data_IF_671982896442
#
_entry.id   IF_671982896442
#
_cell.length_a   1.000
_cell.length_b   1.000
_cell.length_c   1.000
_cell.angle_alpha   90.00
_cell.angle_beta   90.00
_cell.angle_gamma   90.00
#
_symmetry.space_group_name_H-M   'P 1'
#
loop_
_entity.id
_entity.type
_entity.pdbx_description
1 polymer ?
#
# COMPACT_ATOMS: atom_id res chain seq x y z
N UNK A 1 4.07 -5.74 -21.92
CA UNK A 1 3.17 -6.54 -21.14
C UNK A 1 2.07 -6.47 -20.41
N UNK A 2 0.79 -6.81 -20.35
CA UNK A 2 -0.22 -6.75 -19.38
C UNK A 2 0.03 -6.10 -18.05
N UNK A 3 -0.63 -4.85 -17.58
CA UNK A 3 0.13 -4.47 -16.58
C UNK A 3 -0.58 -4.91 -15.34
N UNK A 4 0.10 -5.79 -14.13
CA UNK A 4 -0.48 -5.70 -13.04
C UNK A 4 0.60 -5.19 -12.33
N UNK A 5 -0.22 -4.02 -11.51
CA UNK A 5 0.28 -2.99 -10.43
C UNK A 5 0.44 -3.79 -9.10
N UNK A 6 1.51 -3.24 -8.62
CA UNK A 6 1.31 -3.07 -6.64
C UNK A 6 1.53 -1.77 -6.38
N UNK A 7 0.60 -1.37 -5.25
CA UNK A 7 0.83 -0.04 -5.21
C UNK A 7 0.85 0.19 -3.60
N UNK A 8 1.93 0.44 -2.86
CA UNK A 8 2.07 0.28 -1.55
C UNK A 8 2.26 2.14 -1.27
N UNK A 9 2.40 2.42 0.23
CA UNK A 9 2.19 3.32 1.02
C UNK A 9 1.33 3.50 2.38
N UNK A 10 2.00 4.11 3.45
CA UNK A 10 0.78 4.35 4.03
C UNK A 10 -0.18 5.23 4.09
N UNK A 11 -1.15 5.69 4.94
CA UNK A 11 -2.29 6.68 4.63
C UNK A 11 -2.12 7.81 4.41
N UNK A 12 -2.43 8.37 3.56
CA UNK A 12 -2.40 9.55 3.21
C UNK A 12 -1.26 10.41 2.08
N UNK A 13 -0.17 9.30 1.81
CA UNK A 13 0.65 9.77 0.90
C UNK A 13 -0.31 9.53 -0.96
N UNK A 14 -1.20 9.49 -0.77
CA UNK A 14 -1.82 9.46 -2.17
C UNK A 14 -2.08 8.53 -3.25
N UNK A 15 -1.56 6.82 -2.44
CA UNK A 15 -2.23 5.74 -3.28
C UNK A 15 -3.21 5.92 -4.00
N UNK A 16 -4.46 6.17 -3.33
CA UNK A 16 -5.86 5.95 -3.80
C UNK A 16 -5.73 6.47 -5.36
N UNK A 17 -5.29 8.18 -5.22
CA UNK A 17 -5.14 9.32 -6.36
C UNK A 17 -4.65 9.13 -7.36
N UNK A 18 -3.28 8.31 -7.21
CA UNK A 18 -2.26 7.57 -8.29
C UNK A 18 -2.80 6.80 -8.63
N UNK A 19 -3.45 5.67 -8.07
CA UNK A 19 -4.15 4.49 -8.63
C UNK A 19 -5.07 4.90 -9.60
N UNK A 20 -6.20 6.28 -9.29
CA UNK A 20 -7.30 6.24 -10.16
C UNK A 20 -6.84 7.09 -11.19
N UNK A 21 -5.57 7.58 -11.28
CA UNK A 21 -4.88 8.43 -12.45
C UNK A 21 -4.35 7.41 -13.37
N UNK A 22 -3.28 6.88 -12.84
CA UNK A 22 -2.78 5.69 -13.62
C UNK A 22 -3.72 4.90 -14.41
N UNK A 23 -5.21 4.47 -13.73
CA UNK A 23 -6.05 3.56 -13.76
C UNK A 23 -6.70 4.50 -15.51
N UNK A 24 -6.72 5.48 -15.19
CA UNK A 24 -7.12 6.45 -16.57
C UNK A 24 -6.55 6.29 -17.27
N UNK A 25 -5.45 6.85 -16.84
CA UNK A 25 -4.29 7.08 -18.84
C UNK A 25 -4.18 5.40 -19.30
N UNK A 26 -4.21 4.16 -18.64
CA UNK A 26 -3.53 2.91 -19.13
C UNK A 26 -4.92 1.98 -19.02
N UNK A 27 -6.29 2.96 -19.31
CA UNK A 27 -7.19 1.84 -19.13
C UNK A 27 -7.52 0.96 -18.14
N UNK A 28 -7.16 0.94 -16.88
CA UNK A 28 -6.94 -0.54 -16.04
C UNK A 28 -8.45 -0.09 -15.03
N UNK A 29 -8.91 -1.21 -15.51
CA UNK A 29 -10.67 -0.78 -15.16
C UNK A 29 -10.61 -1.34 -13.77
N UNK A 30 -9.85 -2.24 -13.02
CA UNK A 30 -9.49 -2.95 -12.10
C UNK A 30 -8.76 -2.28 -10.81
N UNK A 31 -9.32 -1.80 -9.77
CA UNK A 31 -8.64 -1.10 -9.17
C UNK A 31 -9.23 -1.09 -7.24
N UNK A 32 -8.30 -2.33 -7.25
CA UNK A 32 -8.32 -2.77 -6.17
C UNK A 32 -7.73 -2.18 -4.74
N UNK A 33 -8.29 -2.23 -3.58
CA UNK A 33 -7.85 -1.43 -2.00
C UNK A 33 -7.27 -2.80 -1.00
N UNK A 34 -6.44 -2.93 -0.66
CA UNK A 34 -6.01 -3.89 -0.09
C UNK A 34 -6.76 -3.37 1.35
N UNK A 35 -7.31 -2.55 1.99
CA UNK A 35 -8.38 -1.90 3.14
C UNK A 35 -9.52 -3.07 2.70
N UNK A 36 -9.99 -2.68 2.01
CA UNK A 36 -11.29 -4.06 1.30
C UNK A 36 -10.70 -5.58 1.87
N UNK A 37 -9.63 -5.56 1.19
CA UNK A 37 -9.28 -6.93 1.03
C UNK A 37 -8.93 -7.29 2.57
N UNK A 38 -8.06 -6.60 3.31
CA UNK A 38 -8.25 -6.92 5.13
C UNK A 38 -9.87 -7.43 5.87
N UNK A 39 -10.25 -6.34 5.40
CA UNK A 39 -12.05 -6.20 5.56
C UNK A 39 -12.40 -7.49 5.73
N UNK A 40 -12.22 -7.94 4.33
CA UNK A 40 -13.04 -9.38 3.77
C UNK A 40 -12.30 -10.48 4.33
N UNK A 41 -11.19 -10.45 4.87
CA UNK A 41 -10.56 -11.71 5.14
C UNK A 41 -10.79 -11.79 7.10
N UNK A 42 -10.83 -10.31 7.60
CA UNK A 42 -10.15 -10.39 8.97
C UNK A 42 -11.34 -11.49 9.65
N UNK A 43 -13.10 -11.51 9.43
CA UNK A 43 -13.70 -12.49 10.31
C UNK A 43 -13.19 -13.95 10.49
N UNK A 44 -12.08 -14.54 8.66
CA UNK A 44 -11.89 -16.14 8.74
C UNK A 44 -10.57 -16.19 9.50
N UNK A 45 -10.39 -15.65 10.87
CA UNK A 45 -8.80 -15.50 11.48
C UNK A 45 -9.18 -15.56 12.96
N UNK A 46 -8.55 -16.19 14.17
CA UNK A 46 -8.74 -16.00 15.02
C UNK A 46 -7.56 -14.72 16.19
N UNK A 47 -6.39 -14.64 14.52
CA UNK A 47 -5.66 -13.68 15.11
C UNK A 47 -5.77 -12.54 15.60
N UNK A 48 -5.37 -12.21 16.93
CA UNK A 48 -5.88 -10.78 17.33
C UNK A 48 -5.32 -9.75 17.10
N UNK A 49 -3.90 -9.62 16.11
CA UNK A 49 -3.49 -8.80 15.45
C UNK A 49 -4.39 -8.31 14.45
N UNK A 50 -4.74 -9.02 13.89
CA UNK A 50 -6.25 -9.28 12.92
C UNK A 50 -7.31 -8.05 13.50
N UNK A 51 -7.90 -8.70 14.67
CA UNK A 51 -8.79 -7.90 15.48
C UNK A 51 -8.33 -6.43 15.41
N UNK A 52 -7.31 -5.93 15.40
CA UNK A 52 -7.18 -4.40 15.97
C UNK A 52 -6.87 -3.80 14.41
N UNK A 53 -6.74 -2.12 14.33
CA UNK A 53 -6.34 -1.72 13.18
C UNK A 53 -4.51 -1.67 13.22
N UNK A 54 -4.05 -1.36 12.12
CA UNK A 54 -2.49 -1.49 11.83
C UNK A 54 -1.73 -0.93 12.67
N UNK A 55 -2.23 0.14 12.98
CA UNK A 55 -1.72 1.13 13.91
C UNK A 55 -1.40 0.58 15.39
N UNK A 56 -2.22 -0.07 16.15
CA UNK A 56 -2.77 -0.90 17.38
C UNK A 56 -2.34 -1.99 17.57
N UNK A 57 -2.02 -2.63 16.19
CA UNK A 57 -1.59 -4.07 16.18
C UNK A 57 -0.31 -4.82 17.36
N UNK A 58 0.14 -4.10 17.48
CA UNK A 58 1.46 -3.72 18.52
C UNK A 58 1.37 -4.19 19.55
N UNK A 59 0.08 -3.62 20.07
CA UNK A 59 -0.60 -4.12 21.62
C UNK A 59 -0.69 -5.67 21.91
N UNK A 60 -1.02 -6.55 21.01
CA UNK A 60 -0.55 -7.68 20.75
C UNK A 60 0.53 -8.29 21.89
N UNK A 61 1.75 -7.89 21.43
CA UNK A 61 3.13 -7.82 21.59
C UNK A 61 3.36 -7.11 22.95
N UNK A 62 2.73 -5.59 23.18
CA UNK A 62 3.05 -4.87 24.24
C UNK A 62 3.18 -3.90 24.42
N UNK A 63 4.10 -3.17 24.80
CA UNK A 63 4.08 -1.82 24.94
C UNK A 63 4.57 -0.79 23.26
N UNK A 64 4.41 0.56 23.01
CA UNK A 64 4.47 0.94 21.86
C UNK A 64 6.34 1.27 21.32
N UNK A 65 6.26 0.30 20.85
CA UNK A 65 7.91 0.44 20.51
C UNK A 65 7.95 -0.30 19.01
N UNK A 66 9.34 0.40 17.85
CA UNK A 66 9.56 -0.27 17.00
C UNK A 66 9.54 -2.01 16.69
N UNK A 67 10.05 -2.58 17.23
CA UNK A 67 9.77 -4.16 17.48
C UNK A 67 8.08 -4.68 17.53
N UNK A 68 7.96 -4.23 18.35
CA UNK A 68 6.49 -4.36 18.92
C UNK A 68 5.44 -4.08 17.15
N UNK A 69 5.82 -2.78 17.01
CA UNK A 69 5.06 -1.90 15.54
C UNK A 69 5.13 -2.86 14.59
N UNK A 70 6.59 -3.24 14.45
CA UNK A 70 6.98 -4.32 13.39
C UNK A 70 6.37 -5.54 13.04
N UNK A 71 6.42 -6.07 14.72
CA UNK A 71 5.90 -7.34 14.50
C UNK A 71 4.36 -7.85 14.20
N UNK A 72 3.51 -6.58 15.37
CA UNK A 72 2.37 -6.02 14.53
C UNK A 72 1.68 -6.17 13.22
N UNK A 73 2.33 -5.22 12.61
CA UNK A 73 2.66 -5.38 11.19
C UNK A 73 2.86 -6.24 10.20
N UNK A 74 3.99 -7.56 10.40
CA UNK A 74 4.18 -8.38 9.49
C UNK A 74 3.26 -9.45 10.42
N UNK A 75 2.74 -9.53 11.72
CA UNK A 75 1.70 -10.95 11.98
C UNK A 75 0.57 -10.65 11.11
N UNK A 76 -0.27 -8.96 11.09
CA UNK A 76 -1.08 -8.53 9.90
C UNK A 76 -0.97 -9.18 8.73
N UNK A 77 0.23 -8.80 8.13
CA UNK A 77 0.84 -8.89 6.83
C UNK A 77 0.93 -10.62 6.14
N UNK A 78 1.41 -11.51 7.28
CA UNK A 78 1.44 -12.81 6.90
C UNK A 78 -0.08 -13.37 6.67
N UNK A 79 -1.14 -12.98 7.26
CA UNK A 79 -2.53 -13.47 7.05
C UNK A 79 -2.97 -12.82 5.95
N UNK A 80 -2.18 -11.89 5.35
CA UNK A 80 -2.92 -11.11 3.85
C UNK A 80 -2.59 -11.19 3.16
N UNK A 81 -1.40 -11.77 2.73
CA UNK A 81 -0.18 -11.54 2.06
C UNK A 81 -1.18 -13.02 0.88
N UNK A 82 -1.12 -14.37 1.09
CA UNK A 82 -2.43 -15.31 0.38
C UNK A 82 -3.23 -14.58 -0.35
N UNK A 83 -4.37 -13.72 -0.20
CA UNK A 83 -5.19 -12.73 -0.70
C UNK A 83 -4.52 -11.56 -1.72
N UNK A 84 -3.42 -11.19 -1.25
CA UNK A 84 -2.88 -10.12 -2.15
C UNK A 84 -2.27 -10.85 -3.19
N UNK A 85 -1.48 -12.11 -3.17
CA UNK A 85 -1.18 -13.38 -4.34
C UNK A 85 -2.03 -13.60 -4.84
N UNK A 86 -2.89 -14.06 -4.65
CA UNK A 86 -4.20 -14.35 -5.79
C UNK A 86 -5.02 -13.87 -6.48
N UNK A 87 -5.19 -12.53 -5.72
CA UNK A 87 -5.57 -11.40 -6.95
C UNK A 87 -4.59 -11.22 -7.93
N UNK A 88 -3.48 -10.64 -7.66
CA UNK A 88 -1.92 -10.52 -8.38
C UNK A 88 -1.80 -11.70 -9.61
N UNK A 89 -2.07 -12.97 -9.16
CA UNK A 89 -1.83 -14.27 -10.02
C UNK A 89 -3.00 -14.45 -11.18
N UNK A 90 -4.31 -13.78 -10.14
CA UNK A 90 -5.44 -14.02 -11.02
C UNK A 90 -5.18 -13.10 -12.58
N UNK A 91 -4.86 -11.88 -11.77
CA UNK A 91 -4.74 -10.36 -12.89
C UNK A 91 -3.66 -11.05 -14.13
N UNK A 92 -2.35 -11.66 -13.45
CA UNK A 92 -1.22 -11.87 -14.32
C UNK A 92 -1.93 -13.06 -15.28
N UNK A 93 -2.95 -14.87 -14.72
CA UNK A 93 -3.02 -15.57 -15.89
C UNK A 93 -4.82 -15.29 -16.42
N UNK A 94 -5.31 -14.43 -16.33
CA UNK A 94 -6.28 -13.84 -17.24
C UNK A 94 -5.89 -12.88 -18.16
N UNK A 95 -4.74 -12.13 -17.87
CA UNK A 95 -4.26 -11.21 -19.06
C UNK A 95 -5.48 -9.87 -18.56
N UNK A 96 -5.69 -9.92 -17.89
CA UNK A 96 -6.25 -8.73 -16.68
C UNK A 96 -5.78 -7.41 -15.73
N UNK A 97 -5.40 -6.38 -16.96
CA UNK A 97 -5.08 -5.04 -16.02
C UNK A 97 -5.52 -4.99 -15.33
N UNK A 98 -4.71 -4.60 -13.45
CA UNK A 98 -5.08 -4.73 -12.67
C UNK A 98 -4.16 -3.75 -11.73
N UNK A 99 -4.94 -2.90 -11.30
CA UNK A 99 -4.13 -2.17 -9.93
C UNK A 99 -4.41 -2.50 -8.42
N UNK A 100 -3.78 -2.92 -7.45
CA UNK A 100 -4.05 -3.03 -6.12
C UNK A 100 -2.85 -2.57 -5.25
N UNK A 101 -3.93 -1.39 -4.51
CA UNK A 101 -3.21 -0.39 -3.60
C UNK A 101 -3.16 -1.40 -2.15
N UNK A 102 -2.14 -0.83 -1.34
CA UNK A 102 -1.93 -1.81 0.06
C UNK A 102 -1.30 -0.97 0.85
N UNK A 103 -1.16 -1.15 1.80
CA UNK A 103 -0.66 -0.40 3.23
C UNK A 103 0.86 -1.50 3.41
N UNK A 104 -0.40 -3.17 3.28
CA UNK A 104 0.86 -4.26 3.24
C UNK A 104 1.56 -4.01 2.11
N UNK A 105 2.89 -3.66 2.27
CA UNK A 105 3.84 -3.78 1.18
C UNK A 105 5.84 -4.03 1.39
N UNK A 106 5.16 -5.62 1.52
CA UNK A 106 6.96 -6.42 2.13
C UNK A 106 6.93 -7.28 0.56
N UNK A 107 8.04 -6.96 0.11
CA UNK A 107 8.23 -7.17 -1.43
C UNK A 107 8.59 -8.57 -1.13
N UNK A 108 9.34 -9.36 -0.31
CA UNK A 108 9.44 -10.48 -0.12
C UNK A 108 8.59 -11.68 0.46
N UNK A 109 7.29 -11.32 1.08
CA UNK A 109 6.26 -12.01 1.20
C UNK A 109 5.05 -12.27 -0.57
N UNK A 110 5.39 -11.72 -1.69
CA UNK A 110 5.25 -11.69 -2.66
C UNK A 110 5.83 -13.25 -3.01
N UNK A 111 4.86 -13.78 -3.66
CA UNK A 111 5.50 -15.38 -4.57
C UNK A 111 6.29 -15.29 -5.94
N UNK A 112 7.09 -16.01 -5.54
CA UNK A 112 8.34 -15.80 -6.07
C UNK A 112 8.37 -15.80 -7.73
N UNK A 113 6.84 -16.87 -8.49
CA UNK A 113 6.89 -16.88 -9.91
C UNK A 113 5.96 -15.84 -10.57
N UNK A 114 5.35 -14.97 -9.70
CA UNK A 114 4.85 -13.52 -9.89
C UNK A 114 5.32 -12.90 -9.54
N UNK A 115 6.54 -12.38 -8.84
CA UNK A 115 6.87 -10.95 -8.54
C UNK A 115 7.37 -10.24 -9.42
N UNK A 116 8.16 -10.83 -10.76
CA UNK A 116 9.08 -10.56 -12.20
C UNK A 116 7.66 -10.23 -13.05
N UNK A 117 6.59 -10.63 -12.93
CA UNK A 117 5.49 -10.22 -13.56
C UNK A 117 4.84 -8.80 -12.89
N UNK A 118 4.79 -8.24 -11.90
CA UNK A 118 4.37 -7.14 -11.13
C UNK A 118 5.08 -5.31 -11.54
N UNK A 119 4.57 -4.68 -11.59
CA UNK A 119 5.10 -3.47 -11.70
C UNK A 119 4.97 -3.07 -10.25
N UNK A 120 5.99 -2.67 -9.39
CA UNK A 120 6.09 -2.63 -8.20
C UNK A 120 6.34 -0.83 -7.56
N UNK A 121 5.60 -0.39 -7.17
CA UNK A 121 5.35 1.07 -6.86
C UNK A 121 5.59 1.35 -5.41
N UNK A 122 6.33 1.89 -4.79
CA UNK A 122 5.54 2.40 -2.78
C UNK A 122 6.05 3.95 -3.44
N UNK A 123 4.68 4.41 -2.67
CA UNK A 123 4.53 6.28 -2.31
C UNK A 123 4.82 6.14 -1.32
N UNK A 124 5.76 7.74 -0.91
CA UNK A 124 5.87 8.16 -0.10
C UNK A 124 5.61 9.53 0.06
N UNK A 125 5.73 10.38 1.38
CA UNK A 125 5.79 11.81 1.10
C UNK A 125 6.87 12.20 2.21
N UNK A 126 7.62 12.97 1.66
CA UNK A 126 9.00 12.99 2.59
C UNK A 126 8.79 14.40 3.45
N UNK A 127 7.77 15.35 2.91
CA UNK A 127 7.69 16.49 3.70
C UNK A 127 6.15 16.20 4.77
N UNK A 128 6.64 15.83 5.99
CA UNK A 128 5.71 15.68 7.37
C UNK A 128 4.51 16.62 7.46
N UNK A 129 4.49 17.89 7.24
CA UNK A 129 3.93 19.17 7.54
C UNK A 129 2.89 18.37 5.92
N UNK A 130 3.25 18.50 5.31
CA UNK A 130 2.43 18.13 3.81
C UNK A 130 1.82 17.01 4.09
N UNK A 131 2.26 16.30 4.71
CA UNK A 131 1.60 14.58 4.75
C UNK A 131 0.61 14.80 5.88
N UNK A 132 0.61 15.45 6.89
CA UNK A 132 -0.56 15.65 7.95
C UNK A 132 -1.28 16.75 7.74
N UNK A 133 -1.29 17.45 6.57
CA UNK A 133 -2.52 18.33 5.86
C UNK A 133 -3.46 17.37 4.87
N UNK A 134 -2.62 16.98 4.02
CA UNK A 134 -3.23 15.76 3.19
C UNK A 134 -4.11 14.37 3.85
N UNK A 135 -3.62 14.26 5.34
CA UNK A 135 -4.64 13.12 5.81
C UNK A 135 -5.12 14.25 7.13
N UNK A 136 -5.19 15.20 7.59
CA UNK A 136 -6.43 15.54 7.83
C UNK A 136 -7.79 15.96 7.24
N UNK A 137 -7.42 16.45 5.12
CA UNK A 137 -8.01 16.91 4.18
C UNK A 137 -8.84 15.49 3.79
N UNK A 138 -8.22 14.37 4.20
CA UNK A 138 -9.06 13.35 3.90
C UNK A 138 -10.33 13.06 4.53
N UNK A 139 -10.74 13.70 5.75
CA UNK A 139 -12.10 13.61 5.84
C UNK A 139 -13.12 14.59 5.14
N UNK A 140 -12.52 15.35 4.94
CA UNK A 140 -13.60 16.47 3.90
C UNK A 140 -13.79 16.02 2.64
N UNK A 141 -13.21 15.14 1.62
CA UNK A 141 -12.98 14.59 0.32
C UNK A 141 -13.32 13.32 0.24
N UNK A 142 -12.84 12.19 1.19
CA UNK A 142 -12.76 10.91 0.71
C UNK A 142 -12.92 9.98 1.20
N UNK A 143 -12.91 10.38 2.96
CA UNK A 143 -13.76 9.51 3.47
C UNK A 143 -14.22 10.12 4.67
N UNK A 144 -15.55 10.67 4.39
CA UNK A 144 -16.21 11.67 5.32
C UNK A 144 -16.96 10.87 6.84
N UNK A 145 -16.51 9.58 7.43
CA UNK A 145 -16.39 9.23 8.77
C UNK A 145 -14.88 8.68 8.93
N UNK A 146 -13.88 8.70 8.03
CA UNK A 146 -12.76 8.70 8.66
C UNK A 146 -12.16 9.78 10.05
N UNK A 147 -11.50 8.48 11.05
CA UNK A 147 -11.32 10.22 12.06
C UNK A 147 -9.68 10.67 11.73
N UNK A 148 -9.62 11.27 10.93
CA UNK A 148 -8.34 12.23 10.19
C UNK A 148 -7.40 12.43 11.39
N UNK A 149 -8.09 13.32 12.31
CA UNK A 149 -7.26 13.59 13.40
C UNK A 149 -6.70 12.77 13.82
N UNK A 150 -7.54 11.42 14.72
CA UNK A 150 -7.13 10.17 15.06
C UNK A 150 -6.02 9.43 14.27
N UNK A 151 -6.43 9.52 12.65
CA UNK A 151 -4.79 8.94 11.93
C UNK A 151 -3.76 9.85 12.11
N UNK A 152 -3.49 11.36 11.82
CA UNK A 152 -2.58 11.83 12.31
C UNK A 152 -1.72 11.87 13.21
N UNK A 153 -2.43 10.98 14.58
CA UNK A 153 -1.67 11.31 15.74
C UNK A 153 -1.33 9.78 15.66
N UNK A 154 -1.64 8.79 14.58
CA UNK A 154 -0.73 7.28 14.65
C UNK A 154 0.31 7.70 13.57
N UNK A 155 0.40 8.81 12.76
CA UNK A 155 1.94 9.30 11.98
C UNK A 155 3.07 8.30 12.15
N UNK A 156 3.32 8.74 13.65
CA UNK A 156 4.70 8.09 14.54
C UNK A 156 4.55 6.65 14.03
N UNK A 157 3.86 5.58 14.57
CA UNK A 157 3.58 4.12 13.77
C UNK A 157 3.52 4.09 12.71
N UNK A 158 2.89 4.74 11.67
CA UNK A 158 2.79 4.69 10.64
C UNK A 158 4.53 4.38 9.83
N UNK A 159 5.02 5.78 10.15
CA UNK A 159 6.27 6.77 9.93
C UNK A 159 7.26 5.48 10.16
N UNK A 160 7.37 4.46 11.30
CA UNK A 160 8.01 3.05 11.29
C UNK A 160 7.68 1.83 10.38
N UNK A 161 6.26 1.97 9.97
CA UNK A 161 5.95 1.13 9.23
C UNK A 161 6.59 1.31 7.58
N UNK A 162 6.23 2.67 7.29
CA UNK A 162 6.77 3.27 6.03
C UNK A 162 7.91 3.12 5.70
N UNK A 163 8.78 3.24 7.01
CA UNK A 163 10.62 3.11 6.68
C UNK A 163 10.90 1.27 6.43
N UNK A 164 10.52 0.78 7.57
CA UNK A 164 10.20 -1.12 7.24
C UNK A 164 10.00 -0.94 5.85
N UNK A 165 8.89 -0.61 5.60
CA UNK A 165 8.64 -0.98 3.38
C UNK A 165 9.45 -0.50 2.72
N UNK A 166 9.97 0.53 2.95
CA UNK A 166 11.34 1.01 1.52
C UNK A 166 12.41 0.42 2.29
N UNK A 167 12.85 0.17 3.60
CA UNK A 167 14.33 -1.01 3.90
C UNK A 167 14.12 -1.87 3.69
N UNK A 168 13.33 -2.82 3.05
CA UNK A 168 12.97 -3.83 2.83
C UNK A 168 12.55 -4.20 1.02
N UNK A 169 12.79 -2.83 0.60
CA UNK A 169 12.65 -2.59 -1.22
C UNK A 169 13.87 -3.25 -1.30
N UNK A 170 13.32 -4.14 -2.67
CA UNK A 170 14.60 -4.18 -3.40
C UNK A 170 14.70 -2.85 -4.81
N UNK A 171 15.78 -3.47 -5.71
CA UNK A 171 15.64 -2.01 -6.81
C UNK A 171 14.70 -2.98 -7.84
N UNK A 172 13.73 -4.09 -7.65
CA UNK A 172 12.56 -3.97 -8.11
C UNK A 172 11.55 -3.36 -8.05
N UNK A 173 11.44 -2.49 -6.70
CA UNK A 173 10.46 -1.81 -6.35
C UNK A 173 10.65 -0.14 -6.67
N UNK A 174 9.76 0.77 -6.97
CA UNK A 174 9.87 2.42 -7.54
C UNK A 174 9.40 2.79 -6.11
N UNK A 175 10.40 3.41 -5.85
CA UNK A 175 10.37 4.39 -4.35
C UNK A 175 9.94 5.62 -4.82
N UNK A 176 9.41 6.21 -4.72
CA UNK A 176 8.77 7.84 -5.45
C UNK A 176 8.08 8.33 -4.01
N UNK A 177 8.04 9.99 -3.72
CA UNK A 177 8.12 10.84 -2.81
C UNK A 177 7.07 11.70 -3.62
N UNK A 178 5.96 11.15 -3.46
CA UNK A 178 4.48 12.35 -3.80
C UNK A 178 4.39 14.10 -2.93
N UNK A 179 5.73 14.14 -2.59
CA UNK A 179 5.25 15.72 -2.41
C UNK A 179 4.95 16.86 -3.38
N UNK A 180 5.26 16.45 -4.53
CA UNK A 180 4.59 17.43 -6.08
C UNK A 180 3.86 16.16 -6.28
N UNK A 181 2.12 16.03 -6.65
CA UNK A 181 1.27 15.37 -7.25
C UNK A 181 1.68 15.43 -8.63
N UNK A 182 1.98 16.77 -9.06
CA UNK A 182 2.17 16.80 -10.58
C UNK A 182 3.12 16.16 -11.20
N UNK A 183 4.87 16.53 -10.61
CA UNK A 183 5.36 15.94 -10.92
C UNK A 183 5.78 14.40 -10.79
N UNK A 184 4.92 13.78 -9.64
CA UNK A 184 4.88 12.51 -9.46
C UNK A 184 4.00 11.71 -10.10
N UNK A 185 3.00 11.95 -10.91
CA UNK A 185 2.60 11.76 -12.18
C UNK A 185 3.69 10.97 -13.35
N UNK A 186 3.91 12.04 -13.93
CA UNK A 186 5.06 11.98 -14.73
C UNK A 186 6.08 10.91 -14.66
N UNK A 187 6.62 10.89 -13.32
CA UNK A 187 7.28 10.38 -13.16
C UNK A 187 7.00 8.64 -13.21
N UNK A 188 5.89 8.50 -12.41
CA UNK A 188 5.13 6.94 -12.52
C UNK A 188 4.52 7.08 -13.57
N UNK A 189 4.16 7.52 -14.73
CA UNK A 189 3.90 6.83 -15.77
C UNK A 189 5.28 6.45 -16.74
N UNK A 190 6.61 7.20 -16.81
CA UNK A 190 7.41 7.10 -17.83
C UNK A 190 8.01 5.45 -16.92
N UNK A 191 8.14 5.65 -15.51
CA UNK A 191 8.50 4.16 -14.92
C UNK A 191 7.66 2.56 -15.52
N UNK A 192 6.14 2.79 -15.46
CA UNK A 192 4.81 2.07 -16.03
C UNK A 192 5.28 1.51 -17.03
N UNK A 193 5.58 3.01 -18.01
CA UNK A 193 5.59 2.64 -19.54
C UNK A 193 6.97 2.16 -20.00
N UNK A 194 8.37 2.01 -19.38
CA UNK A 194 8.99 1.56 -19.42
C UNK A 194 8.54 -0.07 -19.16
N UNK A 195 8.25 -0.34 -17.88
CA UNK A 195 8.21 -1.62 -17.26
C UNK A 195 6.97 -2.42 -18.68
N UNK A 196 6.02 -2.20 -19.19
CA UNK A 196 5.02 -2.62 -20.07
C UNK A 196 5.50 -3.06 -21.72
N UNK A 197 6.86 -2.18 -21.90
CA UNK A 197 8.09 -2.47 -23.18
C UNK A 197 8.85 -3.02 -23.34
N UNK A 198 9.21 -2.97 -21.50
CA UNK A 198 10.53 -4.97 -21.14
C UNK A 198 9.45 -5.94 -21.56
#
# INVERSE_FOLDING_TARGET
>A
MIPVILIGGIPGVGKTSLSGFIGREFNINIVLSGDYLREFLRPYTDNPAMKESVYNAYRVYGENNENNIIQGYLDQSKFIYPGINAVLRRGISNGEPLILETLYFIPEMIDSDIRDKIIMVYIHISDMPLHSKRLKERTKYTHFNSPGERLVDQLPVYTIIEKYSMDNSGKDVFIIDNSDFESTKYRIMDYIKLKITD
#
